data_IF_879174883030
#
_entry.id   IF_879174883030
#
_cell.length_a   1.000
_cell.length_b   1.000
_cell.length_c   1.000
_cell.angle_alpha   90.00
_cell.angle_beta   90.00
_cell.angle_gamma   90.00
#
_symmetry.space_group_name_H-M   'P 1'
#
loop_
_entity.id
_entity.type
_entity.pdbx_description
1 polymer ?
#
# COMPACT_ATOMS: atom_id res chain seq x y z
N UNK A 1 -17.26 -14.99 -6.17
CA UNK A 1 -16.13 -13.62 -6.52
C UNK A 1 -15.62 -14.76 -8.15
N UNK A 2 -14.79 -16.43 -8.56
CA UNK A 2 -14.96 -16.83 -9.81
C UNK A 2 -16.36 -16.47 -10.82
N UNK A 3 -17.22 -17.09 -10.20
CA UNK A 3 -18.36 -16.78 -11.20
C UNK A 3 -18.48 -15.31 -11.58
N UNK A 4 -18.32 -14.35 -10.67
CA UNK A 4 -18.68 -12.74 -11.12
C UNK A 4 -16.91 -12.46 -11.75
N UNK A 5 -16.25 -12.67 -11.41
CA UNK A 5 -14.84 -13.24 -12.90
C UNK A 5 -15.47 -13.43 -14.36
N UNK A 6 -15.44 -14.70 -14.09
CA UNK A 6 -16.51 -15.10 -15.38
C UNK A 6 -17.53 -14.48 -16.13
N UNK A 7 -18.32 -13.89 -15.27
CA UNK A 7 -19.42 -12.81 -15.46
C UNK A 7 -18.84 -11.37 -16.32
N UNK A 8 -17.94 -10.85 -15.40
CA UNK A 8 -17.11 -9.73 -15.93
C UNK A 8 -16.65 -10.25 -17.41
N UNK A 9 -15.84 -11.24 -17.33
CA UNK A 9 -14.96 -11.29 -18.84
C UNK A 9 -15.95 -11.44 -19.94
N UNK A 10 -17.50 -11.98 -19.70
CA UNK A 10 -18.35 -12.34 -20.97
C UNK A 10 -18.83 -10.70 -20.89
N UNK A 11 -18.97 -10.01 -19.82
CA UNK A 11 -19.20 -8.76 -19.91
C UNK A 11 -18.39 -7.64 -20.92
N UNK A 12 -16.84 -7.58 -20.60
CA UNK A 12 -15.91 -6.82 -21.18
C UNK A 12 -15.91 -7.68 -22.62
N UNK A 13 -16.03 -8.80 -23.28
CA UNK A 13 -16.18 -9.06 -24.57
C UNK A 13 -17.66 -8.61 -25.43
N UNK A 14 -18.46 -7.98 -24.25
CA UNK A 14 -19.42 -7.53 -25.30
C UNK A 14 -20.58 -9.14 -25.44
N UNK A 15 -20.79 -9.98 -24.10
CA UNK A 15 -21.16 -11.32 -24.72
C UNK A 15 -22.53 -10.97 -23.41
N UNK A 16 -22.74 -10.00 -23.36
CA UNK A 16 -23.54 -9.92 -21.52
C UNK A 16 -23.16 -11.15 -20.76
N UNK A 17 -23.88 -11.41 -20.02
CA UNK A 17 -23.46 -11.94 -18.01
C UNK A 17 -23.28 -13.26 -17.80
N UNK A 18 -24.00 -14.02 -19.76
CA UNK A 18 -24.13 -15.59 -19.64
C UNK A 18 -23.25 -16.55 -19.81
N UNK A 19 -23.23 -17.47 -18.59
CA UNK A 19 -22.71 -18.67 -18.79
C UNK A 19 -23.28 -19.57 -18.85
N UNK A 20 -24.33 -20.13 -20.14
CA UNK A 20 -24.95 -20.53 -20.49
C UNK A 20 -24.20 -21.72 -21.71
N UNK A 21 -23.22 -21.18 -22.29
CA UNK A 21 -22.07 -21.99 -22.39
C UNK A 21 -21.16 -23.04 -21.98
N UNK A 22 -20.46 -22.31 -21.22
CA UNK A 22 -19.68 -23.08 -20.14
C UNK A 22 -20.82 -23.83 -19.13
N UNK A 23 -21.93 -23.49 -18.52
CA UNK A 23 -22.72 -24.63 -18.60
C UNK A 23 -23.08 -25.66 -18.63
N UNK A 24 -23.21 -25.46 -19.93
CA UNK A 24 -23.72 -26.78 -20.80
C UNK A 24 -22.19 -27.67 -21.35
N UNK A 25 -21.63 -27.02 -21.45
CA UNK A 25 -19.93 -27.70 -21.62
C UNK A 25 -19.59 -28.70 -20.52
N UNK A 26 -19.71 -27.85 -18.55
CA UNK A 26 -19.76 -28.93 -17.99
C UNK A 26 -20.57 -29.96 -17.52
N UNK A 27 -21.52 -29.21 -17.66
CA UNK A 27 -22.89 -30.53 -17.88
C UNK A 27 -22.78 -31.59 -18.17
N UNK A 28 -22.01 -31.69 -19.77
CA UNK A 28 -21.77 -32.70 -20.75
C UNK A 28 -20.90 -33.43 -19.89
N UNK A 29 -19.57 -32.79 -19.78
CA UNK A 29 -18.15 -33.88 -18.77
C UNK A 29 -19.03 -34.42 -17.67
N UNK A 30 -20.28 -34.28 -16.86
CA UNK A 30 -20.52 -34.55 -15.92
C UNK A 30 -21.42 -35.91 -16.52
N UNK A 31 -22.07 -35.84 -17.18
CA UNK A 31 -23.08 -36.80 -17.77
C UNK A 31 -21.98 -37.58 -18.27
N UNK A 32 -21.26 -37.24 -19.24
CA UNK A 32 -20.06 -39.14 -19.33
C UNK A 32 -19.68 -39.43 -18.35
N UNK A 33 -19.14 -38.16 -17.43
CA UNK A 33 -18.54 -39.58 -16.01
C UNK A 33 -19.73 -40.26 -15.37
N UNK A 34 -20.58 -39.34 -15.13
CA UNK A 34 -22.21 -40.80 -15.13
C UNK A 34 -22.43 -41.67 -15.37
N UNK A 35 -21.79 -41.77 -16.90
CA UNK A 35 -21.98 -42.76 -17.88
C UNK A 35 -20.84 -43.76 -17.96
N UNK A 36 -19.96 -43.50 -16.79
CA UNK A 36 -18.77 -44.77 -16.88
C UNK A 36 -19.15 -46.40 -16.58
N UNK A 37 -18.67 -46.78 -16.91
CA UNK A 37 -18.80 -48.30 -16.98
C UNK A 37 -19.03 -49.36 -15.17
N UNK A 38 -18.16 -48.10 -14.50
CA UNK A 38 -18.14 -48.81 -13.02
C UNK A 38 -19.29 -47.99 -12.54
N UNK A 39 -19.85 -47.14 -12.41
CA UNK A 39 -20.83 -46.38 -12.18
C UNK A 39 -22.19 -47.33 -12.54
N UNK A 40 -22.44 -47.53 -14.00
CA UNK A 40 -23.22 -48.25 -14.21
C UNK A 40 -23.15 -49.94 -13.87
N UNK A 41 -21.96 -50.09 -13.79
CA UNK A 41 -21.98 -51.69 -12.66
C UNK A 41 -22.09 -51.67 -11.50
N UNK A 42 -22.08 -50.43 -10.62
CA UNK A 42 -22.22 -49.99 -9.44
C UNK A 42 -24.16 -50.12 -9.39
N UNK A 43 -24.46 -49.69 -9.92
CA UNK A 43 -25.69 -48.87 -10.37
C UNK A 43 -26.39 -50.60 -10.25
N UNK A 44 -26.28 -51.18 -10.84
CA UNK A 44 -26.72 -52.91 -11.07
C UNK A 44 -26.39 -53.49 -10.43
N UNK A 45 -25.37 -53.19 -9.37
CA UNK A 45 -25.06 -54.35 -8.28
C UNK A 45 -26.42 -53.79 -7.05
N UNK A 46 -26.32 -52.22 -6.83
CA UNK A 46 -27.01 -51.72 -5.92
C UNK A 46 -28.78 -52.41 -6.20
N UNK A 47 -29.03 -52.00 -7.53
CA UNK A 47 -30.24 -52.61 -7.89
C UNK A 47 -30.45 -53.57 -7.55
N UNK A 48 -29.91 -54.99 -8.00
CA UNK A 48 -30.09 -56.32 -7.41
C UNK A 48 -30.39 -56.41 -6.05
N UNK A 49 -29.46 -56.02 -5.40
CA UNK A 49 -29.52 -55.64 -3.66
C UNK A 49 -31.10 -54.96 -3.57
N UNK A 50 -31.52 -53.73 -3.96
CA UNK A 50 -32.55 -52.99 -3.53
C UNK A 50 -33.60 -53.61 -3.97
N UNK A 51 -33.60 -54.63 -4.96
CA UNK A 51 -34.75 -55.81 -5.74
C UNK A 51 -34.93 -56.64 -4.62
N UNK A 52 -33.59 -56.93 -4.44
CA UNK A 52 -34.10 -58.47 -3.41
C UNK A 52 -34.66 -58.15 -2.18
N UNK A 53 -34.08 -56.64 -1.32
CA UNK A 53 -35.08 -55.98 0.07
C UNK A 53 -36.58 -55.92 -0.57
N UNK A 54 -36.91 -54.97 -1.71
CA UNK A 54 -38.01 -54.21 -2.04
C UNK A 54 -38.96 -55.06 -2.85
N UNK A 55 -38.53 -56.01 -3.73
CA UNK A 55 -39.60 -56.91 -4.79
C UNK A 55 -40.92 -56.97 -4.04
N UNK A 56 -40.88 -57.93 -2.71
CA UNK A 56 -42.48 -58.08 -2.00
C UNK A 56 -43.45 -56.85 -1.60
N UNK A 57 -43.11 -56.12 -1.48
CA UNK A 57 -44.20 -54.42 -1.15
C UNK A 57 -44.20 -53.57 -2.77
N UNK A 58 -43.02 -53.14 -3.03
CA UNK A 58 -42.88 -51.73 -3.77
C UNK A 58 -41.44 -51.89 -4.55
N UNK A 59 -41.42 -52.35 -6.04
CA UNK A 59 -39.96 -51.91 -6.77
C UNK A 59 -39.85 -50.89 -6.63
N UNK A 60 -38.49 -50.58 -6.41
CA UNK A 60 -38.05 -49.16 -6.77
C UNK A 60 -36.29 -49.38 -7.39
N UNK A 61 -35.51 -48.66 -8.06
CA UNK A 61 -34.89 -48.59 -9.00
C UNK A 61 -34.21 -47.32 -8.61
N UNK A 62 -32.49 -47.79 -8.49
CA UNK A 62 -31.51 -46.63 -8.06
C UNK A 62 -31.01 -46.22 -9.11
N UNK A 63 -30.68 -44.92 -9.47
CA UNK A 63 -29.82 -44.33 -10.46
C UNK A 63 -28.99 -43.24 -9.47
N UNK A 64 -27.94 -43.16 -10.18
CA UNK A 64 -26.46 -42.32 -9.85
C UNK A 64 -26.77 -41.20 -10.96
N UNK A 65 -27.22 -39.88 -10.08
CA UNK A 65 -27.52 -38.79 -10.90
C UNK A 65 -26.08 -37.99 -11.19
N UNK A 66 -25.78 -37.02 -12.27
CA UNK A 66 -24.71 -35.85 -12.52
C UNK A 66 -25.68 -34.68 -11.57
N UNK A 67 -24.49 -34.03 -11.46
CA UNK A 67 -24.81 -33.24 -10.52
C UNK A 67 -25.40 -32.07 -11.55
N UNK A 68 -25.82 -31.63 -11.52
CA UNK A 68 -26.39 -30.11 -12.00
C UNK A 68 -25.55 -29.10 -11.78
N UNK A 69 -24.86 -28.54 -13.47
CA UNK A 69 -24.09 -27.50 -13.35
C UNK A 69 -24.01 -26.48 -13.48
N UNK A 70 -24.51 -25.91 -12.66
CA UNK A 70 -24.97 -24.59 -12.03
C UNK A 70 -23.79 -23.66 -11.81
N UNK A 71 -24.18 -22.32 -11.24
CA UNK A 71 -22.95 -21.31 -11.13
C UNK A 71 -22.23 -21.75 -9.59
N UNK A 72 -23.39 -22.65 -9.10
CA UNK A 72 -22.92 -22.47 -7.47
C UNK A 72 -21.99 -24.19 -7.58
N UNK A 73 -22.32 -25.06 -8.34
CA UNK A 73 -21.46 -25.84 -8.79
C UNK A 73 -19.71 -25.57 -9.56
N UNK A 74 -20.06 -24.49 -10.54
CA UNK A 74 -18.91 -24.38 -11.02
C UNK A 74 -17.37 -23.23 -10.01
N UNK A 75 -18.71 -22.76 -9.09
CA UNK A 75 -18.07 -22.01 -7.89
C UNK A 75 -17.02 -22.96 -6.94
N UNK A 76 -18.03 -24.42 -6.88
CA UNK A 76 -17.28 -25.48 -6.15
C UNK A 76 -16.48 -26.42 -6.85
N UNK A 77 -16.63 -26.38 -7.95
CA UNK A 77 -15.24 -27.55 -9.10
C UNK A 77 -14.39 -26.41 -9.54
N UNK A 78 -13.77 -25.34 -9.43
CA UNK A 78 -13.31 -24.16 -9.64
C UNK A 78 -12.17 -23.81 -8.68
N UNK A 79 -10.92 -23.98 -8.62
CA UNK A 79 -9.77 -23.65 -7.85
C UNK A 79 -9.22 -22.70 -8.43
N UNK A 80 -8.76 -22.14 -7.97
CA UNK A 80 -7.57 -20.81 -8.41
C UNK A 80 -6.37 -21.67 -7.38
N UNK A 81 -5.28 -21.77 -8.02
CA UNK A 81 -3.86 -21.85 -7.99
C UNK A 81 -2.71 -20.86 -8.46
N UNK A 82 -1.32 -20.83 -7.70
CA UNK A 82 -0.57 -20.19 -8.34
C UNK A 82 0.26 -20.85 -8.89
N UNK A 83 1.64 -20.57 -9.31
CA UNK A 83 2.90 -20.60 -9.80
C UNK A 83 4.24 -19.59 -9.71
N UNK A 84 4.90 -19.56 -9.14
CA UNK A 84 5.93 -18.73 -8.98
C UNK A 84 6.55 -18.91 -10.82
N UNK A 85 6.61 -19.68 -10.88
CA UNK A 85 7.16 -20.09 -12.35
C UNK A 85 6.24 -20.67 -14.02
N UNK A 86 6.27 -19.57 -14.68
CA UNK A 86 5.32 -20.14 -15.96
C UNK A 86 5.26 -21.35 -15.76
N UNK A 87 3.95 -21.93 -16.01
CA UNK A 87 3.36 -23.42 -16.22
C UNK A 87 2.25 -23.93 -15.43
N UNK A 88 1.32 -24.57 -15.84
CA UNK A 88 -0.03 -25.54 -15.16
C UNK A 88 0.38 -26.55 -14.42
N UNK A 89 1.77 -26.73 -14.48
CA UNK A 89 2.23 -28.03 -13.83
C UNK A 89 3.19 -27.57 -12.72
N UNK A 90 3.26 -26.47 -12.31
CA UNK A 90 4.26 -25.84 -11.39
C UNK A 90 2.77 -25.17 -10.49
N UNK A 91 1.45 -25.01 -10.81
CA UNK A 91 0.32 -24.37 -9.87
C UNK A 91 0.55 -25.09 -8.41
N UNK A 92 0.31 -24.24 -7.32
CA UNK A 92 0.17 -24.40 -5.77
C UNK A 92 -0.96 -24.45 -5.55
N UNK A 93 -1.84 -25.58 -5.19
CA UNK A 93 -2.90 -25.07 -3.72
C UNK A 93 -2.44 -23.41 -3.19
N UNK A 94 -3.23 -22.73 -2.68
CA UNK A 94 -3.15 -21.42 -2.10
C UNK A 94 -2.90 -21.69 -0.51
N UNK A 95 -3.48 -22.70 -0.30
CA UNK A 95 -2.63 -23.44 1.07
C UNK A 95 -1.29 -23.40 1.18
N UNK A 96 -0.19 -23.51 -0.12
CA UNK A 96 0.91 -24.08 -0.25
C UNK A 96 1.79 -22.73 -0.55
N UNK A 97 1.07 -21.55 -0.92
CA UNK A 97 1.30 -20.33 -1.15
C UNK A 97 1.87 -19.33 -0.38
N UNK A 98 2.85 -18.78 -0.33
CA UNK A 98 2.92 -17.44 0.93
C UNK A 98 1.57 -16.96 0.73
N UNK A 99 1.34 -16.20 2.12
CA UNK A 99 -0.02 -15.45 2.26
C UNK A 99 -0.02 -14.24 1.70
N UNK A 100 1.23 -13.63 1.34
CA UNK A 100 1.22 -12.18 0.50
C UNK A 100 0.88 -12.51 -0.57
N UNK A 101 1.15 -13.51 -1.52
CA UNK A 101 0.99 -13.53 -3.05
C UNK A 101 -0.85 -13.89 -2.87
N UNK A 102 -1.14 -14.74 -1.80
CA UNK A 102 -2.67 -15.22 -1.89
C UNK A 102 -3.31 -13.60 -1.51
N UNK A 103 -3.21 -12.86 -0.80
CA UNK A 103 -3.49 -11.49 -0.63
C UNK A 103 -3.73 -10.75 -1.81
N UNK A 104 -2.41 -10.89 -2.66
CA UNK A 104 -2.30 -10.21 -3.77
C UNK A 104 -3.44 -10.91 -4.78
N UNK A 105 -3.76 -12.07 -4.84
CA UNK A 105 -4.86 -12.83 -5.67
C UNK A 105 -5.73 -12.16 -5.74
N UNK A 106 -6.60 -12.72 -4.01
CA UNK A 106 -7.27 -12.05 -3.91
C UNK A 106 -8.10 -10.68 -3.90
N UNK A 107 -6.82 -9.63 -4.00
CA UNK A 107 -7.21 -8.05 -4.65
C UNK A 107 -7.61 -7.58 -6.05
N UNK A 108 -6.53 -9.06 -7.35
CA UNK A 108 -6.88 -8.99 -8.23
C UNK A 108 -7.81 -9.32 -8.79
N UNK A 109 -8.43 -10.53 -7.97
CA UNK A 109 -9.82 -11.20 -8.15
C UNK A 109 -10.83 -10.47 -7.64
N UNK A 110 -10.95 -9.83 -6.88
CA UNK A 110 -11.60 -8.49 -6.47
C UNK A 110 -11.97 -7.64 -7.51
N UNK A 111 -10.61 -7.08 -7.78
CA UNK A 111 -10.60 -5.64 -9.06
C UNK A 111 -11.59 -6.37 -10.33
N UNK A 112 -10.95 -7.72 -10.71
CA UNK A 112 -11.43 -8.14 -12.24
C UNK A 112 -12.67 -8.69 -12.32
N UNK A 113 -13.37 -8.79 -11.07
CA UNK A 113 -14.75 -9.50 -10.87
C UNK A 113 -15.35 -8.06 -10.98
N UNK A 114 -15.41 -6.84 -10.64
CA UNK A 114 -15.78 -5.50 -10.92
C UNK A 114 -16.35 -4.75 -12.41
N UNK A 115 -17.03 -4.98 -13.25
CA UNK A 115 -17.07 -4.50 -14.07
C UNK A 115 -16.44 -3.13 -14.61
N UNK A 116 -15.73 -3.31 -16.03
CA UNK A 116 -15.16 -1.89 -16.66
C UNK A 116 -16.11 -0.99 -17.01
N UNK A 117 -16.61 0.13 -16.53
CA UNK A 117 -17.61 0.56 -17.10
C UNK A 117 -17.06 1.53 -18.47
N UNK A 118 -15.70 1.59 -18.78
CA UNK A 118 -15.12 2.17 -19.92
C UNK A 118 -15.38 1.20 -20.86
N UNK A 119 -14.48 -0.32 -20.61
CA UNK A 119 -14.32 -1.29 -21.86
C UNK A 119 -16.02 -1.35 -22.24
N UNK A 120 -16.99 -1.50 -21.05
CA UNK A 120 -18.66 -1.86 -21.74
C UNK A 120 -19.29 -0.84 -23.01
N UNK A 121 -18.76 0.55 -22.08
CA UNK A 121 -19.09 1.83 -23.18
C UNK A 121 -18.39 1.50 -24.52
N UNK A 122 -17.05 0.97 -24.34
CA UNK A 122 -16.09 0.69 -26.02
C UNK A 122 -16.95 -0.42 -26.69
N UNK A 123 -16.88 -1.41 -26.09
CA UNK A 123 -17.20 -3.11 -26.84
C UNK A 123 -19.14 -2.92 -27.67
N UNK A 124 -19.95 -1.99 -26.41
CA UNK A 124 -21.08 -1.38 -26.96
C UNK A 124 -20.98 -0.64 -28.37
N UNK A 125 -19.95 0.17 -28.18
CA UNK A 125 -20.12 1.00 -29.39
C UNK A 125 -19.60 0.58 -30.52
N UNK A 126 -18.39 -0.96 -30.15
CA UNK A 126 -18.15 -1.55 -31.07
C UNK A 126 -19.07 -2.42 -31.91
N UNK A 127 -19.80 -3.12 -31.25
CA UNK A 127 -21.20 -3.78 -31.93
C UNK A 127 -22.23 -3.17 -32.59
N UNK A 128 -22.01 -1.78 -32.07
CA UNK A 128 -23.04 -0.74 -32.31
C UNK A 128 -22.70 -0.54 -34.16
N UNK A 129 -21.34 -0.54 -34.66
CA UNK A 129 -21.27 -0.02 -35.54
C UNK A 129 -20.76 -1.23 -36.80
N UNK A 130 -20.76 -2.24 -36.20
CA UNK A 130 -21.15 -3.50 -36.61
C UNK A 130 -22.97 -3.56 -37.23
N UNK A 131 -23.16 -2.63 -38.27
CA UNK A 131 -24.89 -2.44 -39.02
C UNK A 131 -25.34 -3.89 -38.84
N UNK A 132 -26.51 -4.22 -39.39
CA UNK A 132 -27.52 -5.89 -39.45
C UNK A 132 -26.34 -5.61 -40.72
N UNK A 133 -25.93 -6.97 -40.83
CA UNK A 133 -25.57 -7.84 -42.22
C UNK A 133 -26.89 -7.97 -43.16
N UNK A 134 -26.88 -6.96 -44.02
CA UNK A 134 -27.72 -7.14 -45.26
C UNK A 134 -27.75 -8.34 -45.95
N UNK A 135 -29.39 -8.91 -45.86
CA UNK A 135 -29.58 -9.63 -46.48
C UNK A 135 -29.67 -9.39 -47.61
N UNK A 136 -28.78 -9.64 -48.75
CA UNK A 136 -29.15 -9.39 -49.88
C UNK A 136 -30.48 -9.60 -50.31
N UNK A 137 -31.13 -8.46 -50.95
CA UNK A 137 -32.13 -8.18 -51.70
C UNK A 137 -31.90 -8.59 -52.92
N UNK A 138 -32.03 -10.04 -53.75
CA UNK A 138 -31.99 -10.71 -55.21
C UNK A 138 -33.55 -10.55 -55.27
N UNK A 139 -33.55 -10.05 -56.26
CA UNK A 139 -34.77 -9.45 -56.98
C UNK A 139 -35.03 -11.12 -58.12
N UNK A 140 -36.01 -11.72 -57.80
CA UNK A 140 -36.20 -12.65 -59.16
C UNK A 140 -37.88 -12.36 -59.26
N UNK A 141 -38.14 -12.32 -60.69
CA UNK A 141 -39.49 -12.01 -61.39
C UNK A 141 -40.42 -13.35 -60.88
N UNK A 142 -41.90 -13.00 -60.93
CA UNK A 142 -42.94 -13.68 -60.82
C UNK A 142 -43.21 -14.82 -62.04
N UNK A 143 -44.13 -15.77 -61.32
CA UNK A 143 -44.83 -16.12 -62.19
C UNK A 143 -45.69 -17.62 -61.12
N UNK A 144 -47.06 -17.45 -60.99
CA UNK A 144 -48.13 -17.96 -60.43
C UNK A 144 -48.09 -19.35 -60.68
N UNK A 145 -47.59 -20.09 -59.39
CA UNK A 145 -48.43 -21.69 -59.06
C UNK A 145 -49.24 -21.99 -58.12
N UNK A 146 -50.55 -22.50 -57.75
CA UNK A 146 -51.01 -23.04 -56.49
C UNK A 146 -50.55 -23.48 -55.21
N UNK A 147 -51.80 -23.20 -54.53
CA UNK A 147 -51.76 -23.77 -53.02
C UNK A 147 -51.59 -25.26 -52.48
N UNK A 148 -50.40 -25.49 -51.45
CA UNK A 148 -51.47 -26.52 -50.83
C UNK A 148 -50.54 -26.44 -49.22
N UNK A 149 -50.89 -26.65 -48.20
CA UNK A 149 -50.78 -26.10 -46.99
C UNK A 149 -49.85 -27.54 -46.35
N UNK A 150 -48.71 -27.02 -44.79
CA UNK A 150 -48.56 -27.44 -44.16
C UNK A 150 -47.19 -27.62 -43.25
N UNK A 151 -47.07 -25.84 -43.17
CA UNK A 151 -45.52 -25.66 -42.75
C UNK A 151 -45.82 -24.25 -41.25
N UNK A 152 -45.70 -25.29 -40.02
CA UNK A 152 -45.92 -24.58 -38.92
C UNK A 152 -45.13 -22.99 -39.10
N UNK A 153 -45.40 -21.73 -38.64
CA UNK A 153 -44.62 -20.93 -38.43
C UNK A 153 -42.88 -20.53 -37.93
N UNK A 154 -42.02 -20.60 -38.46
CA UNK A 154 -40.28 -20.79 -37.53
C UNK A 154 -40.64 -19.29 -36.91
N UNK A 155 -42.10 -18.52 -36.41
CA UNK A 155 -41.97 -17.91 -35.42
C UNK A 155 -41.97 -18.04 -34.17
N UNK A 156 -42.60 -19.40 -33.57
CA UNK A 156 -42.90 -19.93 -32.42
C UNK A 156 -41.43 -20.20 -31.70
N UNK A 157 -40.62 -21.04 -32.57
CA UNK A 157 -39.24 -21.53 -31.99
C UNK A 157 -38.58 -20.28 -31.69
N UNK A 158 -38.44 -19.42 -32.40
CA UNK A 158 -37.77 -18.00 -32.29
C UNK A 158 -38.10 -17.29 -30.86
N UNK A 159 -39.74 -17.23 -30.55
CA UNK A 159 -40.40 -16.47 -29.52
C UNK A 159 -40.08 -17.34 -28.43
N UNK A 160 -39.42 -19.13 -28.61
CA UNK A 160 -39.43 -19.53 -27.14
C UNK A 160 -37.91 -19.09 -26.52
N UNK A 161 -37.19 -19.32 -27.57
CA UNK A 161 -35.37 -19.03 -27.58
C UNK A 161 -35.36 -17.30 -27.09
N UNK A 162 -36.17 -16.44 -27.17
CA UNK A 162 -35.91 -15.51 -26.85
C UNK A 162 -36.48 -14.96 -25.22
N UNK A 163 -37.70 -15.79 -25.50
CA UNK A 163 -38.17 -16.02 -24.12
C UNK A 163 -36.99 -16.96 -22.81
N UNK A 164 -36.70 -17.69 -23.41
CA UNK A 164 -35.46 -18.60 -22.51
C UNK A 164 -33.95 -17.56 -22.33
N UNK A 165 -33.86 -17.18 -23.75
CA UNK A 165 -32.65 -15.85 -23.69
C UNK A 165 -32.94 -14.83 -22.44
N UNK A 166 -34.65 -14.51 -22.68
CA UNK A 166 -34.51 -13.52 -21.30
C UNK A 166 -35.00 -13.37 -20.39
N UNK A 167 -35.31 -14.76 -20.09
CA UNK A 167 -35.07 -15.81 -18.41
C UNK A 167 -33.82 -15.10 -17.91
N UNK A 168 -33.13 -16.26 -19.03
CA UNK A 168 -31.68 -16.76 -17.92
C UNK A 168 -31.16 -15.20 -18.12
N UNK A 169 -31.35 -14.14 -18.55
CA UNK A 169 -30.54 -12.82 -18.72
C UNK A 169 -31.41 -12.57 -17.60
N UNK A 170 -32.60 -12.46 -16.77
CA UNK A 170 -32.99 -11.81 -15.66
C UNK A 170 -32.51 -12.56 -14.16
N UNK A 171 -32.78 -13.68 -14.66
CA UNK A 171 -31.92 -14.59 -13.42
C UNK A 171 -30.46 -14.79 -13.10
N UNK A 172 -29.76 -13.91 -14.48
CA UNK A 172 -28.59 -13.84 -14.22
C UNK A 172 -27.71 -12.13 -13.65
N UNK A 173 -29.09 -11.46 -13.94
CA UNK A 173 -29.11 -10.05 -13.06
C UNK A 173 -29.51 -10.29 -11.80
N UNK A 174 -30.77 -11.07 -11.38
CA UNK A 174 -30.85 -11.25 -10.11
C UNK A 174 -29.51 -11.58 -8.95
N UNK A 175 -28.85 -12.79 -10.07
CA UNK A 175 -27.47 -13.34 -9.35
C UNK A 175 -26.30 -12.63 -9.52
N UNK A 176 -25.74 -11.51 -9.73
CA UNK A 176 -25.12 -10.49 -10.16
C UNK A 176 -25.20 -9.94 -8.83
N UNK A 177 -23.24 -9.90 -8.14
CA UNK A 177 -23.41 -8.56 -7.46
C UNK A 177 -23.17 -6.92 -7.60
N UNK A 178 -23.18 -7.04 -9.25
CA UNK A 178 -23.40 -5.60 -9.71
C UNK A 178 -24.74 -5.31 -10.43
N UNK A 179 -25.00 -3.96 -10.30
CA UNK A 179 -26.63 -3.59 -11.15
C UNK A 179 -25.74 -3.05 -12.64
N UNK A 180 -26.75 -3.11 -13.46
CA UNK A 180 -26.98 -3.24 -15.21
C UNK A 180 -26.28 -1.67 -15.42
N UNK A 181 -26.39 -0.61 -14.40
CA UNK A 181 -26.95 0.78 -14.15
C UNK A 181 -25.38 1.55 -14.48
N UNK A 182 -25.12 2.71 -14.53
CA UNK A 182 -24.09 3.40 -13.52
C UNK A 182 -24.25 2.97 -12.11
N UNK A 183 -23.09 2.61 -11.73
CA UNK A 183 -22.75 2.36 -10.12
C UNK A 183 -20.93 3.11 -10.11
N UNK A 184 -21.20 3.08 -8.41
CA UNK A 184 -19.40 3.06 -7.81
C UNK A 184 -19.38 2.06 -6.70
N UNK A 185 -17.96 1.74 -7.04
CA UNK A 185 -17.83 0.86 -6.11
C UNK A 185 -16.22 1.44 -4.90
N UNK A 186 -16.85 1.18 -3.74
CA UNK A 186 -16.15 1.54 -2.88
C UNK A 186 -14.96 0.36 -2.65
N UNK A 187 -13.38 -0.04 -2.68
CA UNK A 187 -12.82 -1.22 -2.13
C UNK A 187 -12.04 -0.65 -0.89
N UNK A 188 -12.85 -1.48 -0.29
CA UNK A 188 -11.78 -1.13 1.03
C UNK A 188 -11.01 -2.01 1.35
N UNK A 189 -9.66 -1.72 1.28
CA UNK A 189 -8.59 -2.84 1.95
C UNK A 189 -7.84 -2.39 2.88
N UNK A 190 -7.58 -3.81 4.22
CA UNK A 190 -7.30 -3.54 5.09
C UNK A 190 -5.58 -4.09 5.43
N UNK A 191 -4.84 -3.06 5.83
CA UNK A 191 -3.35 -3.81 5.89
C UNK A 191 -2.80 -4.26 4.94
N UNK A 192 -2.93 -3.98 3.80
CA UNK A 192 -2.56 -5.11 2.47
C UNK A 192 -0.97 -5.16 2.27
N UNK A 193 -0.49 -4.67 3.34
CA UNK A 193 1.42 -5.16 3.82
C UNK A 193 1.73 -6.44 4.50
N UNK A 194 0.14 -6.87 5.30
CA UNK A 194 0.43 -7.96 5.86
C UNK A 194 1.01 -9.34 4.73
N UNK A 195 1.89 -9.74 5.50
CA UNK A 195 2.96 -10.92 4.61
C UNK A 195 3.49 -10.45 3.38
N UNK A 196 3.49 -9.06 2.79
CA UNK A 196 4.29 -9.04 1.62
C UNK A 196 5.69 -8.35 1.66
N UNK A 197 6.49 -8.69 0.87
CA UNK A 197 7.65 -8.09 1.26
C UNK A 197 7.59 -5.90 0.37
N UNK A 198 8.54 -5.81 1.02
CA UNK A 198 8.29 -4.09 0.81
C UNK A 198 8.60 -3.72 -0.59
N UNK A 199 8.76 -4.33 -1.26
CA UNK A 199 8.73 -4.01 -3.14
C UNK A 199 7.45 -4.79 -3.55
N UNK A 200 6.89 -5.32 -2.82
CA UNK A 200 5.43 -5.26 -3.47
C UNK A 200 4.50 -4.65 -3.23
N UNK A 201 4.89 -4.10 -1.90
CA UNK A 201 4.05 -3.20 -1.34
C UNK A 201 3.65 -1.95 -1.91
N UNK A 202 5.23 -1.16 -2.48
CA UNK A 202 5.16 -0.21 -3.43
C UNK A 202 4.02 -0.30 -4.70
N UNK A 203 4.83 -1.56 -5.27
CA UNK A 203 3.71 -2.11 -6.34
C UNK A 203 2.40 -2.15 -6.83
N UNK A 204 2.03 -2.58 -5.56
CA UNK A 204 0.28 -3.03 -4.59
C UNK A 204 0.28 -1.28 -5.18
N UNK A 205 0.10 0.12 -4.20
CA UNK A 205 -0.31 0.91 -3.71
C UNK A 205 -0.12 1.49 -5.93
N UNK A 206 1.27 1.77 -6.08
CA UNK A 206 1.04 2.52 -7.72
C UNK A 206 0.53 1.62 -8.37
N UNK A 207 0.03 0.11 -8.70
CA UNK A 207 -1.25 -0.65 -9.27
C UNK A 207 -2.53 0.00 -9.14
N UNK A 208 -3.04 -0.05 -7.53
CA UNK A 208 -4.61 0.92 -7.18
C UNK A 208 -4.28 2.14 -7.85
N UNK A 209 -3.55 2.78 -7.67
CA UNK A 209 -3.84 4.09 -7.90
C UNK A 209 -3.52 4.64 -9.21
N UNK A 210 -3.06 3.70 -10.71
CA UNK A 210 -3.18 3.17 -11.72
C UNK A 210 -4.82 3.15 -12.15
N UNK A 211 -5.18 1.91 -11.19
CA UNK A 211 -6.43 1.48 -11.67
C UNK A 211 -7.42 2.59 -11.40
N UNK A 212 -7.40 3.23 -10.08
CA UNK A 212 -8.20 4.32 -9.86
C UNK A 212 -8.50 5.47 -11.15
N UNK A 213 -6.96 5.63 -11.78
CA UNK A 213 -6.96 6.95 -12.07
C UNK A 213 -7.88 6.15 -13.91
N UNK A 214 -7.64 4.73 -13.98
CA UNK A 214 -8.62 4.30 -16.10
C UNK A 214 -10.23 4.05 -15.40
N UNK A 215 -10.10 4.26 -13.96
CA UNK A 215 -12.14 3.35 -13.35
C UNK A 215 -12.56 4.42 -12.79
N UNK A 216 -13.26 5.01 -13.40
CA UNK A 216 -13.63 6.42 -12.71
C UNK A 216 -14.75 6.01 -11.66
N UNK A 217 -15.58 4.81 -12.06
CA UNK A 217 -16.72 4.14 -10.68
C UNK A 217 -16.11 3.28 -9.78
N UNK A 218 -14.24 3.32 -9.84
CA UNK A 218 -13.48 2.64 -8.82
C UNK A 218 -12.83 3.95 -7.88
N UNK A 219 -13.26 3.74 -6.39
CA UNK A 219 -12.67 4.02 -5.47
C UNK A 219 -11.96 3.44 -4.65
N UNK A 220 -10.66 3.47 -4.15
CA UNK A 220 -10.12 2.79 -2.90
C UNK A 220 -9.50 2.98 -2.00
N UNK A 221 -10.06 2.65 -1.37
CA UNK A 221 -9.47 3.63 0.15
C UNK A 221 -8.54 2.09 1.51
N UNK A 222 -7.37 2.72 1.66
CA UNK A 222 -6.58 1.77 2.36
C UNK A 222 -5.88 2.06 3.67
N UNK A 223 -6.55 1.33 4.69
CA UNK A 223 -5.89 1.60 5.91
C UNK A 223 -4.35 0.08 6.07
N UNK A 224 -3.29 0.88 6.50
CA UNK A 224 -2.01 0.61 6.92
C UNK A 224 -1.19 1.42 7.56
N UNK A 225 -0.48 0.89 8.74
CA UNK A 225 0.62 1.18 9.29
C UNK A 225 1.89 1.44 9.01
N UNK A 226 2.20 0.54 7.31
CA UNK A 226 3.42 0.78 6.75
C UNK A 226 3.79 1.98 6.23
N UNK A 227 5.34 2.13 6.74
CA UNK A 227 6.33 3.21 6.07
C UNK A 227 6.01 3.15 4.35
N UNK A 228 6.08 1.97 4.07
CA UNK A 228 6.58 1.38 2.42
C UNK A 228 5.18 1.95 1.69
N UNK A 229 4.02 1.77 2.31
CA UNK A 229 2.71 2.15 1.64
C UNK A 229 2.68 3.70 1.79
N UNK A 230 2.84 4.27 2.56
CA UNK A 230 2.90 5.70 2.62
C UNK A 230 3.40 6.28 1.59
N UNK A 231 4.96 6.10 1.78
CA UNK A 231 6.06 6.79 0.63
C UNK A 231 5.72 6.50 -0.50
N UNK A 232 4.47 5.40 -1.07
CA UNK A 232 4.14 5.61 -2.37
C UNK A 232 3.04 6.21 -2.76
N UNK A 233 1.93 6.94 -1.49
CA UNK A 233 1.33 7.70 -1.90
C UNK A 233 1.66 9.16 -2.35
N UNK A 234 0.78 9.56 -3.03
CA UNK A 234 0.34 11.45 -2.95
C UNK A 234 0.14 11.91 -1.94
N UNK A 235 0.97 12.71 -0.96
CA UNK A 235 0.46 13.06 0.14
C UNK A 235 -0.87 14.10 0.43
N UNK A 236 -1.47 13.98 -0.75
CA UNK A 236 -2.82 14.73 -0.94
C UNK A 236 -3.86 13.71 -0.45
N UNK A 237 -3.35 12.17 -0.76
CA UNK A 237 -4.64 11.01 -0.73
C UNK A 237 -4.18 10.61 0.61
N UNK A 238 -3.07 11.39 1.61
CA UNK A 238 -3.15 10.49 3.42
C UNK A 238 -3.98 10.85 3.97
N UNK A 239 -4.55 10.23 5.07
CA UNK A 239 -5.03 10.86 6.21
C UNK A 239 -4.91 10.53 7.39
N UNK A 240 -4.72 11.08 8.46
CA UNK A 240 -3.81 10.34 9.77
C UNK A 240 -5.06 10.16 10.59
N UNK A 241 -5.35 9.14 10.79
CA UNK A 241 -6.40 9.23 12.30
C UNK A 241 -5.42 8.90 13.46
N UNK A 242 -5.53 9.52 14.45
CA UNK A 242 -4.91 9.90 15.72
C UNK A 242 -5.55 9.83 16.84
N UNK A 243 -5.07 9.92 17.86
CA UNK A 243 -5.57 10.57 19.16
C UNK A 243 -4.93 12.15 19.52
N UNK A 244 -5.96 13.25 19.72
CA UNK A 244 -5.51 14.60 20.27
C UNK A 244 -4.79 14.21 21.79
N UNK A 245 -4.38 15.31 22.02
CA UNK A 245 -3.93 15.42 23.63
C UNK A 245 -5.14 14.89 24.76
N UNK A 246 -6.12 15.71 23.93
CA UNK A 246 -7.09 15.15 25.12
C UNK A 246 -7.57 13.80 25.23
N UNK A 247 -7.17 12.83 24.64
CA UNK A 247 -7.29 11.43 24.12
C UNK A 247 -8.51 11.28 22.99
N UNK A 248 -9.02 12.43 22.43
CA UNK A 248 -10.38 12.20 21.56
C UNK A 248 -9.82 11.74 19.66
N UNK A 249 -10.20 11.01 19.63
CA UNK A 249 -9.96 10.54 18.06
C UNK A 249 -10.05 11.79 17.02
N UNK A 250 -9.42 12.01 16.27
CA UNK A 250 -9.33 12.74 15.50
C UNK A 250 -8.75 12.40 13.80
N UNK A 251 -9.45 12.44 13.09
CA UNK A 251 -8.77 12.15 11.38
C UNK A 251 -8.54 13.72 10.84
N UNK A 252 -7.29 13.43 10.31
CA UNK A 252 -6.50 14.66 9.61
C UNK A 252 -6.35 14.60 8.27
N UNK A 253 -6.88 15.03 7.03
CA UNK A 253 -6.06 14.71 6.15
C UNK A 253 -5.28 15.96 5.40
N UNK A 254 -4.33 14.87 5.04
CA UNK A 254 -2.97 16.06 4.92
C UNK A 254 -3.37 17.22 3.82
N UNK A 255 -3.94 16.94 2.87
CA UNK A 255 -4.90 17.78 1.82
C UNK A 255 -5.47 19.02 2.27
N UNK A 256 -6.20 18.67 3.45
CA UNK A 256 -7.05 20.05 4.14
C UNK A 256 -6.18 20.68 5.49
N UNK A 257 -5.37 20.70 5.76
CA UNK A 257 -4.30 20.85 6.42
C UNK A 257 -3.45 22.68 6.01
N UNK A 258 -4.55 23.64 7.24
CA UNK A 258 -4.13 24.82 6.96
C UNK A 258 -2.74 25.06 6.80
N UNK A 259 -1.98 24.76 6.13
CA UNK A 259 -0.38 24.99 6.26
C UNK A 259 0.02 26.82 5.73
N UNK A 260 1.14 26.84 6.20
CA UNK A 260 1.85 28.23 5.49
C UNK A 260 2.52 27.57 3.86
N UNK A 261 2.59 27.96 3.29
CA UNK A 261 3.29 27.89 1.74
C UNK A 261 2.58 25.93 1.44
N UNK A 262 1.78 25.48 1.80
CA UNK A 262 0.43 24.57 1.38
C UNK A 262 1.47 23.81 0.04
N UNK A 263 1.59 24.44 -1.11
CA UNK A 263 2.21 24.02 -2.39
C UNK A 263 3.47 23.40 -2.49
N UNK A 264 4.36 24.27 -1.32
CA UNK A 264 5.84 23.97 -1.48
C UNK A 264 6.26 23.08 -0.21
N UNK A 265 5.40 23.00 0.67
CA UNK A 265 5.34 22.26 1.59
C UNK A 265 4.73 20.37 1.16
N UNK A 266 3.64 20.65 0.58
CA UNK A 266 3.29 19.12 -0.54
C UNK A 266 4.11 18.71 -1.33
N UNK A 267 4.85 19.61 -1.92
CA UNK A 267 6.01 19.26 -3.17
C UNK A 267 7.43 18.70 -2.32
N UNK A 268 7.55 19.68 -1.42
CA UNK A 268 8.58 18.98 -0.56
C UNK A 268 8.22 17.58 -0.03
N UNK A 269 7.00 17.24 1.36
CA UNK A 269 6.41 15.97 1.11
C UNK A 269 6.51 15.06 0.07
N UNK A 270 6.17 14.94 -0.93
CA UNK A 270 6.28 13.97 -2.12
C UNK A 270 7.35 13.76 -2.67
N UNK A 271 8.52 14.70 -2.12
CA UNK A 271 9.76 14.01 -2.54
C UNK A 271 11.03 13.64 -1.65
N UNK A 272 10.78 14.04 -0.44
CA UNK A 272 11.60 13.92 0.49
C UNK A 272 10.57 12.97 1.78
N UNK A 273 9.18 12.30 1.48
CA UNK A 273 9.28 11.47 2.48
C UNK A 273 8.76 9.96 2.01
N UNK A 274 10.73 9.78 2.77
CA UNK A 274 10.66 8.30 2.22
C UNK A 274 10.11 7.26 3.49
N UNK A 275 10.51 6.09 3.59
CA UNK A 275 9.82 5.30 4.50
C UNK A 275 10.44 5.33 5.63
N UNK A 276 11.14 6.06 6.16
CA UNK A 276 11.61 6.31 7.48
C UNK A 276 11.43 7.76 7.67
N UNK A 277 11.39 8.45 6.54
CA UNK A 277 11.01 9.83 6.90
C UNK A 277 9.01 10.13 7.39
N UNK A 278 8.60 8.57 6.71
CA UNK A 278 7.04 8.57 6.88
C UNK A 278 6.56 8.28 8.48
N UNK A 279 7.38 7.27 8.91
CA UNK A 279 7.16 6.60 10.43
C UNK A 279 6.92 8.13 11.52
N UNK A 280 7.44 9.70 10.74
CA UNK A 280 7.52 10.41 11.47
C UNK A 280 5.84 10.79 11.70
N UNK A 281 4.85 10.20 10.80
CA UNK A 281 3.63 10.29 10.53
C UNK A 281 2.78 9.44 11.95
N UNK A 282 3.39 8.09 12.17
CA UNK A 282 2.90 7.45 13.81
C UNK A 282 3.82 8.04 15.00
N UNK A 283 4.22 9.21 14.64
CA UNK A 283 5.29 9.39 16.37
C UNK A 283 4.23 10.25 16.74
N UNK A 284 4.42 9.65 18.06
CA UNK A 284 3.69 10.67 19.36
C UNK A 284 4.73 12.43 19.83
N UNK A 285 6.00 11.22 20.02
CA UNK A 285 6.71 12.02 20.11
C UNK A 285 8.06 12.42 18.82
N UNK A 286 8.67 13.27 18.37
CA UNK A 286 9.21 13.04 17.44
C UNK A 286 10.66 14.06 17.72
N UNK A 287 11.90 13.16 17.20
CA UNK A 287 12.88 14.37 16.78
C UNK A 287 13.37 14.11 15.48
N UNK A 288 13.39 15.60 14.62
CA UNK A 288 13.84 15.83 13.99
C UNK A 288 15.31 16.39 13.81
N UNK A 289 16.45 15.98 13.37
CA UNK A 289 17.61 15.70 13.23
C UNK A 289 18.63 16.27 11.91
N UNK A 290 19.64 17.07 11.82
CA UNK A 290 20.00 17.18 10.33
C UNK A 290 20.64 15.58 9.74
N UNK A 291 21.60 14.81 10.74
CA UNK A 291 22.32 13.68 9.89
C UNK A 291 21.86 12.69 11.07
N UNK A 292 22.47 11.53 10.37
CA UNK A 292 22.55 10.38 11.82
C UNK A 292 23.62 10.34 12.82
N UNK A 293 24.77 11.38 12.81
CA UNK A 293 25.29 11.96 14.04
C UNK A 293 24.72 12.06 14.54
N UNK A 294 23.82 13.43 14.57
CA UNK A 294 22.85 13.86 15.83
C UNK A 294 22.28 13.05 16.27
N UNK A 295 21.28 12.07 15.47
CA UNK A 295 20.67 10.78 16.01
C UNK A 295 21.25 9.91 16.72
N UNK A 296 22.52 9.43 16.70
CA UNK A 296 23.52 8.87 17.30
C UNK A 296 24.21 9.42 19.55
N UNK A 297 24.27 10.50 18.80
CA UNK A 297 24.98 11.18 19.81
C UNK A 297 23.47 11.23 21.00
N UNK A 298 22.30 12.19 20.38
CA UNK A 298 21.04 12.42 21.55
C UNK A 298 20.89 11.02 21.84
N UNK A 299 20.96 10.19 21.53
CA UNK A 299 20.48 9.03 22.31
C UNK A 299 20.77 8.64 22.79
N UNK A 300 22.43 8.66 23.18
CA UNK A 300 23.27 8.42 24.41
C UNK A 300 23.52 9.45 25.65
N UNK A 301 23.31 10.73 25.20
CA UNK A 301 22.94 11.70 25.91
C UNK A 301 21.50 11.33 26.58
N UNK A 302 20.36 10.70 25.88
CA UNK A 302 19.47 10.30 26.47
C UNK A 302 19.16 9.58 27.50
N UNK A 303 20.54 8.59 27.03
CA UNK A 303 20.73 7.17 28.36
C UNK A 303 21.20 8.22 29.59
N UNK A 304 22.35 8.84 29.44
CA UNK A 304 22.91 9.62 30.24
C UNK A 304 21.98 10.61 31.03
N UNK A 305 21.01 11.25 30.31
CA UNK A 305 20.11 11.81 31.67
C UNK A 305 19.46 10.92 31.78
N UNK A 306 19.18 9.90 31.80
CA UNK A 306 17.95 8.58 31.96
C UNK A 306 18.75 8.06 33.04
N UNK A 307 19.92 8.01 33.36
CA UNK A 307 20.63 7.17 34.63
C UNK A 307 20.06 6.03 34.74
N UNK A 308 19.98 6.21 35.91
CA UNK A 308 18.76 4.69 36.28
C UNK A 308 17.21 4.33 36.54
N UNK A 309 16.89 5.67 35.97
CA UNK A 309 15.22 5.81 35.64
C UNK A 309 14.69 4.85 34.47
N UNK A 310 13.93 3.93 35.14
CA UNK A 310 13.49 3.01 33.90
C UNK A 310 12.47 3.76 32.96
N UNK A 311 11.71 4.71 33.40
CA UNK A 311 10.93 4.74 32.92
C UNK A 311 11.27 6.21 31.73
N UNK A 312 12.26 6.94 31.93
CA UNK A 312 13.72 7.57 31.74
C UNK A 312 13.82 6.95 30.29
N UNK A 313 15.02 5.86 30.40
CA UNK A 313 15.46 4.89 29.49
C UNK A 313 13.80 5.00 28.38
N UNK A 314 13.23 3.86 29.43
CA UNK A 314 12.05 3.20 28.17
C UNK A 314 11.84 4.70 27.26
N UNK A 315 11.55 6.00 27.70
CA UNK A 315 11.29 7.18 26.72
C UNK A 315 11.91 7.12 25.83
N UNK A 316 13.56 7.01 26.09
CA UNK A 316 14.33 7.36 25.22
C UNK A 316 14.57 6.32 24.19
N UNK A 317 14.88 5.07 24.29
CA UNK A 317 14.29 3.95 23.29
C UNK A 317 13.45 4.05 22.60
N UNK A 318 12.28 4.58 23.12
CA UNK A 318 11.09 5.06 22.06
C UNK A 318 11.07 6.18 21.40
N UNK A 319 11.82 6.89 21.49
CA UNK A 319 11.97 8.02 21.30
C UNK A 319 12.24 7.78 19.83
N UNK A 320 11.72 8.05 18.45
CA UNK A 320 11.81 8.37 17.07
C UNK A 320 12.47 9.31 16.65
N UNK A 321 13.95 9.27 16.24
CA UNK A 321 14.32 10.58 15.81
C UNK A 321 14.90 10.30 14.43
N UNK A 322 14.27 11.23 13.46
CA UNK A 322 14.41 11.01 12.19
C UNK A 322 15.53 11.78 11.42
N UNK A 323 16.63 11.47 10.81
CA UNK A 323 17.56 12.10 10.14
C UNK A 323 16.84 12.96 8.96
N UNK A 324 17.10 13.96 8.72
CA UNK A 324 16.50 14.72 7.62
C UNK A 324 17.68 14.68 6.03
N UNK A 325 18.61 14.62 6.72
CA UNK A 325 19.67 14.49 5.10
C UNK A 325 19.96 15.45 5.52
N UNK A 326 19.74 17.11 5.53
CA UNK A 326 19.80 18.64 5.06
C UNK A 326 19.15 18.88 6.74
N UNK A 327 20.07 20.17 6.45
CA UNK A 327 19.13 21.33 7.61
C UNK A 327 17.66 21.47 7.75
N UNK A 328 17.15 21.00 9.08
CA UNK A 328 15.55 21.08 9.55
C UNK A 328 15.45 22.04 9.18
N UNK A 329 14.62 22.53 7.50
CA UNK A 329 14.03 23.46 7.22
C UNK A 329 11.97 23.46 7.55
N UNK A 330 11.60 24.27 7.19
CA UNK A 330 9.97 24.73 7.59
C UNK A 330 9.53 23.19 7.33
N UNK A 331 9.46 22.82 5.72
CA UNK A 331 8.48 22.06 5.61
C UNK A 331 7.83 20.64 6.67
N UNK A 332 9.05 19.83 7.20
CA UNK A 332 8.14 19.00 7.72
C UNK A 332 7.49 19.59 9.00
N UNK A 333 7.92 20.48 9.69
CA UNK A 333 7.61 20.89 10.92
C UNK A 333 6.10 21.70 10.45
N UNK A 334 5.96 22.17 9.41
CA UNK A 334 4.89 23.05 8.55
C UNK A 334 3.66 21.54 8.61
N UNK A 335 4.17 20.34 8.19
CA UNK A 335 2.99 18.91 7.72
C UNK A 335 3.58 18.92 9.46
N UNK A 336 3.70 18.35 10.12
CA UNK A 336 3.80 17.68 11.32
C UNK A 336 2.88 18.26 12.55
N UNK A 337 3.58 19.70 12.48
CA UNK A 337 2.61 20.83 13.71
C UNK A 337 1.89 21.69 13.57
N UNK A 338 1.57 21.99 12.76
CA UNK A 338 0.19 22.94 12.02
C UNK A 338 -0.89 23.11 13.16
N UNK A 339 -0.85 24.57 13.49
CA UNK A 339 -1.67 24.46 15.06
C UNK A 339 -2.72 24.30 14.79
N UNK A 340 -3.57 23.50 15.55
CA UNK A 340 -4.65 23.09 16.16
C UNK A 340 -4.77 21.77 15.06
N UNK A 341 -4.20 21.32 14.04
CA UNK A 341 -4.45 20.30 13.21
C UNK A 341 -2.63 19.56 13.41
N UNK A 342 -2.19 19.22 14.41
CA UNK A 342 -1.16 18.29 14.85
C UNK A 342 -0.68 16.94 14.42
N UNK A 343 0.33 16.47 13.46
CA UNK A 343 -0.04 15.05 12.97
C UNK A 343 1.30 14.72 14.33
N UNK A 344 1.97 15.07 14.62
CA UNK A 344 3.14 14.89 16.08
C UNK A 344 2.65 15.86 17.27
N UNK A 345 2.68 14.96 18.18
CA UNK A 345 2.29 15.84 19.60
C UNK A 345 3.25 16.58 20.14
N UNK A 346 4.43 16.05 20.43
CA UNK A 346 5.12 17.12 20.64
C UNK A 346 6.42 16.43 19.70
N UNK A 347 7.02 17.90 19.12
CA UNK A 347 8.11 17.78 17.65
C UNK A 347 9.18 18.71 18.60
N UNK A 348 10.59 17.93 18.59
CA UNK A 348 11.92 18.83 18.91
C UNK A 348 12.75 18.95 17.40
N UNK A 349 13.76 19.92 17.40
CA UNK A 349 13.97 20.17 16.27
C UNK A 349 15.61 20.50 16.80
N UNK A 350 16.57 19.38 16.30
CA UNK A 350 18.01 19.92 16.31
C UNK A 350 18.68 19.90 15.02
N UNK A 351 19.35 21.04 15.11
CA UNK A 351 19.91 22.04 13.52
C UNK A 351 21.30 22.62 14.07
N UNK A 352 22.00 23.07 12.94
CA UNK A 352 23.31 23.49 13.36
C UNK A 352 22.92 25.12 12.93
N UNK A 353 22.98 26.11 13.27
CA UNK A 353 23.50 27.47 13.16
C UNK A 353 24.06 27.87 11.90
N UNK A 354 25.12 27.18 11.45
CA UNK A 354 26.27 27.56 10.72
C UNK A 354 26.77 28.89 10.77
N UNK A 355 26.49 29.69 11.92
CA UNK A 355 26.84 31.08 12.08
C UNK A 355 28.31 30.94 12.25
N UNK A 356 29.45 31.95 11.96
CA UNK A 356 30.57 31.77 12.92
C UNK A 356 30.39 32.11 14.59
N UNK A 357 31.44 31.78 15.03
CA UNK A 357 31.95 31.70 16.43
C UNK A 357 31.03 33.08 17.20
N UNK A 358 31.19 34.77 16.90
CA UNK A 358 30.94 35.86 16.77
C UNK A 358 29.84 35.85 17.11
N UNK A 359 28.70 35.45 16.45
CA UNK A 359 27.29 35.83 15.63
C UNK A 359 26.32 34.69 17.10
N UNK A 360 25.46 35.35 17.50
CA UNK A 360 24.70 35.01 18.62
C UNK A 360 23.42 34.27 17.67
N UNK A 361 22.98 32.85 17.19
CA UNK A 361 22.12 32.26 16.57
C UNK A 361 20.80 32.60 17.11
N UNK A 362 19.75 33.30 16.02
CA UNK A 362 18.20 33.39 16.28
C UNK A 362 17.72 32.46 15.76
N UNK A 363 16.42 32.02 16.47
CA UNK A 363 15.62 30.80 16.22
C UNK A 363 14.53 31.44 14.80
N UNK A 364 14.77 29.89 13.88
CA UNK A 364 14.37 30.69 12.46
C UNK A 364 12.65 30.84 12.68
N UNK A 365 12.68 32.09 11.97
CA UNK A 365 11.02 32.74 11.41
C UNK A 365 10.09 31.93 11.41
N UNK A 366 10.73 30.49 10.85
CA UNK A 366 9.13 29.62 10.82
C UNK A 366 8.90 28.91 12.02
N UNK A 367 9.31 29.31 13.23
CA UNK A 367 9.27 28.08 14.32
C UNK A 367 8.39 28.90 15.44
N UNK A 368 7.73 31.29 15.19
CA UNK A 368 6.93 31.60 15.65
C UNK A 368 5.71 30.51 15.22
N UNK A 369 5.00 30.41 13.85
CA UNK A 369 4.48 30.30 13.40
C UNK A 369 3.55 28.93 14.68
N UNK A 370 4.37 28.07 15.22
CA UNK A 370 3.74 26.69 16.00
C UNK A 370 3.48 27.38 17.23
N UNK A 371 2.62 26.38 18.27
CA UNK A 371 2.61 26.26 19.57
C UNK A 371 3.45 25.72 19.98
N UNK A 372 4.31 26.51 20.80
CA UNK A 372 5.71 26.50 21.79
C UNK A 372 5.94 25.30 22.48
N UNK A 373 4.24 24.20 23.18
CA UNK A 373 4.23 23.21 23.62
C UNK A 373 4.11 22.22 22.63
N UNK A 374 3.95 22.29 21.52
CA UNK A 374 4.03 21.24 20.25
C UNK A 374 6.13 21.32 19.87
N UNK A 375 6.43 22.23 19.58
CA UNK A 375 7.44 22.59 18.76
C UNK A 375 8.74 22.90 19.78
N UNK A 376 9.63 22.49 19.97
CA UNK A 376 11.22 22.95 20.48
C UNK A 376 12.21 22.95 19.46
N UNK A 377 12.57 24.46 19.19
CA UNK A 377 13.68 23.97 18.17
C UNK A 377 14.88 24.60 19.07
N UNK A 378 16.19 23.74 18.96
CA UNK A 378 17.30 23.83 19.73
C UNK A 378 18.39 23.96 18.26
N UNK A 379 19.45 24.85 18.50
CA UNK A 379 20.22 24.40 17.41
C UNK A 379 21.75 24.61 18.44
N UNK A 380 22.80 23.73 18.06
CA UNK A 380 24.37 23.62 18.21
C UNK A 380 25.03 25.07 17.64
N UNK A 381 25.43 25.58 18.02
CA UNK A 381 26.38 26.67 17.40
C UNK A 381 28.16 26.50 17.39
N UNK A 382 28.91 26.58 16.64
CA UNK A 382 28.29 26.74 15.53
C UNK A 382 27.36 25.24 14.62
N UNK A 383 28.09 24.00 14.86
CA UNK A 383 27.85 23.16 14.38
C UNK A 383 27.46 21.78 15.47
N UNK A 384 27.42 20.41 15.84
CA UNK A 384 27.54 19.98 16.74
C UNK A 384 28.68 19.66 17.05
N UNK A 385 29.89 19.36 16.68
CA UNK A 385 31.25 18.75 16.86
C UNK A 385 31.85 19.61 17.91
N UNK A 386 32.16 21.58 17.50
CA UNK A 386 32.32 22.53 18.47
C UNK A 386 32.16 22.59 19.78
N UNK A 387 30.04 22.53 19.53
CA UNK A 387 29.71 22.40 20.90
C UNK A 387 29.47 21.63 21.96
N UNK A 388 30.03 19.96 21.15
CA UNK A 388 29.94 19.13 22.03
C UNK A 388 31.83 19.16 22.56
N UNK A 389 32.58 20.16 22.50
CA UNK A 389 34.06 19.86 22.67
C UNK A 389 33.88 20.49 24.17
N UNK A 390 33.35 21.67 24.32
CA UNK A 390 33.27 22.49 25.60
C UNK A 390 32.83 21.40 27.09
N UNK A 391 33.51 21.00 28.06
CA UNK A 391 33.45 19.83 29.11
C UNK A 391 33.81 18.76 28.68
N UNK A 392 34.41 18.37 27.53
CA UNK A 392 34.28 16.78 27.00
C UNK A 392 35.61 16.23 25.75
N UNK A 393 36.78 17.54 26.25
CA UNK A 393 37.91 17.58 25.79
C UNK A 393 38.51 16.27 25.63
N UNK A 394 38.37 15.40 26.68
CA UNK A 394 39.25 14.29 26.90
C UNK A 394 38.45 12.98 26.26
N UNK A 395 36.74 13.20 25.33
CA UNK A 395 36.67 12.27 25.11
C UNK A 395 36.54 12.83 23.40
N UNK A 396 37.08 14.05 23.02
CA UNK A 396 37.12 14.54 21.79
C UNK A 396 38.29 14.02 21.28
N UNK A 397 39.42 13.80 22.45
CA UNK A 397 41.06 13.78 21.74
C UNK A 397 41.06 12.17 21.83
N UNK A 398 40.09 11.45 22.62
CA UNK A 398 40.14 9.31 22.09
C UNK A 398 39.13 9.45 20.94
N UNK A 399 38.18 10.24 20.63
CA UNK A 399 37.54 10.13 19.59
C UNK A 399 38.49 10.70 17.88
N UNK A 400 38.95 12.01 18.26
CA UNK A 400 39.93 12.12 17.05
C UNK A 400 41.38 11.02 17.02
N UNK A 401 41.92 10.24 17.95
CA UNK A 401 42.85 10.04 18.01
C UNK A 401 42.69 8.41 17.47
N UNK A 402 40.93 7.79 17.98
CA UNK A 402 40.38 6.32 17.25
C UNK A 402 40.26 6.61 15.79
N UNK A 403 40.07 7.87 15.03
CA UNK A 403 40.13 8.06 13.68
C UNK A 403 41.25 8.30 12.92
N UNK A 404 42.29 8.33 14.06
CA UNK A 404 43.96 8.97 13.33
C UNK A 404 44.12 10.06 12.85
N UNK A 405 42.81 11.24 13.15
CA UNK A 405 42.90 12.42 12.65
C UNK A 405 43.74 13.49 14.02
N UNK A 406 44.64 14.43 13.28
CA UNK A 406 45.73 15.30 14.10
C UNK A 406 44.37 15.90 15.40
N UNK A 407 45.16 15.45 16.25
CA UNK A 407 44.67 16.05 17.91
C UNK A 407 44.83 17.52 18.00
N UNK A 408 44.29 18.82 17.55
CA UNK A 408 44.56 20.27 18.18
C UNK A 408 45.03 19.99 19.70
N UNK A 409 45.81 21.14 20.11
CA UNK A 409 46.87 21.62 21.11
C UNK A 409 46.34 22.88 21.19
N UNK A 410 45.67 23.47 22.27
CA UNK A 410 44.57 22.89 23.12
C UNK A 410 43.19 22.78 22.23
N UNK A 411 42.47 21.74 22.89
CA UNK A 411 41.55 21.31 22.42
C UNK A 411 40.08 22.31 22.53
N UNK A 412 39.69 23.12 21.69
CA UNK A 412 38.44 23.81 22.37
C UNK A 412 37.37 23.77 21.00
N UNK A 413 36.73 24.41 21.08
CA UNK A 413 35.58 24.08 20.24
C UNK A 413 35.85 24.92 18.94
N UNK A 414 36.95 25.67 18.94
CA UNK A 414 37.56 26.54 17.58
C UNK A 414 38.75 26.44 17.24
N UNK A 415 39.33 25.27 17.81
CA UNK A 415 40.18 24.32 16.76
C UNK A 415 39.44 23.13 16.52
N UNK A 416 38.47 22.34 16.88
CA UNK A 416 37.63 21.23 16.28
C UNK A 416 37.20 22.11 15.28
N UNK A 417 36.94 22.90 15.31
CA UNK A 417 35.82 23.57 14.13
C UNK A 417 36.57 23.50 12.69
N UNK A 418 37.75 23.82 12.36
CA UNK A 418 37.58 23.40 11.10
C UNK A 418 38.38 22.20 10.35
N UNK A 419 38.42 20.98 11.93
CA UNK A 419 38.23 19.56 11.21
C UNK A 419 37.07 19.39 10.78
N UNK A 420 36.26 19.75 11.10
CA UNK A 420 34.91 19.33 10.82
C UNK A 420 34.27 20.13 9.33
N UNK A 421 34.57 21.38 8.91
CA UNK A 421 33.91 22.68 8.37
C UNK A 421 33.51 21.71 6.86
N UNK A 422 32.62 22.05 6.32
CA UNK A 422 32.66 21.75 5.10
C UNK A 422 33.07 22.66 4.52
N UNK A 423 33.60 22.34 3.42
CA UNK A 423 33.75 23.10 2.07
C UNK A 423 32.94 24.47 1.92
N UNK A 424 33.58 25.62 1.83
CA UNK A 424 32.84 26.77 1.51
C UNK A 424 33.44 27.05 0.02
N UNK A 425 32.20 27.79 -0.62
CA UNK A 425 32.76 28.08 -1.77
C UNK A 425 32.23 29.52 -2.02
N UNK A 426 31.90 30.51 -1.52
CA UNK A 426 31.37 32.03 -1.52
C UNK A 426 31.54 32.45 -3.15
N UNK A 427 30.36 32.87 -3.27
CA UNK A 427 30.22 34.00 -4.66
C UNK A 427 31.54 34.49 -4.77
N UNK A 428 31.83 35.45 -4.26
CA UNK A 428 33.33 36.23 -4.53
C UNK A 428 34.28 35.91 -2.93
N UNK A 429 35.52 35.11 -3.17
CA UNK A 429 36.09 34.80 -1.71
C UNK A 429 36.65 33.74 -2.37
N UNK A 430 38.04 33.27 -1.45
CA UNK A 430 38.87 32.11 -1.47
C UNK A 430 38.09 30.81 -0.96
N UNK A 431 38.28 29.82 -1.81
CA UNK A 431 37.75 28.69 -1.68
C UNK A 431 38.21 27.98 0.03
N UNK A 432 37.43 27.63 0.75
CA UNK A 432 38.03 27.28 1.96
C UNK A 432 37.51 25.62 1.55
N UNK A 433 38.68 24.56 1.60
CA UNK A 433 38.88 23.40 1.50
C UNK A 433 38.42 22.45 2.74
N UNK A 434 37.02 21.55 2.62
CA UNK A 434 36.96 20.79 3.79
C UNK A 434 37.84 20.71 4.60
N UNK A 435 37.64 20.35 5.60
CA UNK A 435 38.46 19.69 6.67
C UNK A 435 38.56 17.95 6.81
N UNK A 436 39.81 17.71 7.38
CA UNK A 436 40.13 16.36 6.86
C UNK A 436 39.10 15.64 7.63
N UNK A 437 38.26 15.87 8.57
CA UNK A 437 37.62 15.19 9.00
C UNK A 437 36.06 14.77 8.81
N UNK A 438 35.74 16.21 8.04
CA UNK A 438 34.16 17.05 7.36
C UNK A 438 33.48 14.98 6.81
N UNK A 439 33.96 14.11 6.24
CA UNK A 439 33.84 13.12 5.54
C UNK A 439 33.67 11.96 6.40
N UNK A 440 33.93 12.37 8.14
CA UNK A 440 33.92 11.08 9.16
C UNK A 440 33.15 11.58 10.32
N UNK A 441 32.43 12.55 10.27
CA UNK A 441 31.56 12.96 11.14
C UNK A 441 30.90 11.78 11.80
N UNK A 442 30.14 10.97 10.82
CA UNK A 442 29.36 9.72 11.55
C UNK A 442 30.24 8.74 12.77
N UNK A 443 31.62 8.56 11.90
CA UNK A 443 32.67 7.85 12.85
C UNK A 443 33.09 8.42 14.03
N UNK A 444 33.12 10.07 13.73
CA UNK A 444 33.33 10.66 14.81
C UNK A 444 32.38 11.03 15.83
N UNK A 445 31.10 10.68 15.97
CA UNK A 445 30.15 11.11 16.50
C UNK A 445 29.44 9.27 17.27
N UNK A 446 30.30 8.39 16.40
CA UNK A 446 29.99 6.88 17.05
C UNK A 446 31.25 7.16 17.89
N UNK A 447 32.09 7.41 17.70
CA UNK A 447 33.54 7.32 18.63
C UNK A 447 33.20 8.30 19.95
N UNK A 448 32.54 8.98 19.96
CA UNK A 448 32.08 10.33 20.85
C UNK A 448 30.87 9.49 21.80
N UNK A 449 29.77 9.01 21.33
CA UNK A 449 28.81 7.83 22.03
C UNK A 449 29.33 7.27 22.38
N UNK A 450 30.36 6.14 21.94
CA UNK A 450 31.20 4.73 23.07
C UNK A 450 31.88 5.94 24.02
N UNK A 451 32.37 6.55 24.13
CA UNK A 451 32.90 7.01 24.99
C UNK A 451 32.01 7.46 26.10
N UNK A 452 30.86 8.15 25.93
CA UNK A 452 29.55 8.65 26.31
C UNK A 452 29.23 7.13 27.13
N UNK A 453 29.20 5.93 26.46
CA UNK A 453 28.50 4.69 27.29
C UNK A 453 29.35 4.38 27.99
N UNK A 454 30.56 4.55 27.82
CA UNK A 454 31.78 3.74 28.43
C UNK A 454 32.21 4.51 30.07
N UNK A 455 32.15 5.92 29.61
CA UNK A 455 31.78 6.77 30.90
C UNK A 455 30.75 7.21 31.67
N UNK A 456 30.06 6.35 31.13
CA UNK A 456 28.48 6.31 32.51
C UNK A 456 29.08 6.12 33.65
N UNK A 457 29.77 4.93 33.78
CA UNK A 457 30.22 4.59 35.50
C UNK A 457 30.95 5.90 36.52
N UNK A 458 30.96 7.04 35.78
CA UNK A 458 31.69 8.07 36.31
C UNK A 458 31.03 9.34 36.17
N UNK A 459 30.05 9.94 35.30
CA UNK A 459 29.06 11.21 34.76
C UNK A 459 28.51 11.55 36.19
N UNK A 460 29.22 12.19 37.34
CA UNK A 460 28.45 13.36 38.22
C UNK A 460 28.60 14.95 37.89
N UNK A 461 27.06 15.02 36.35
CA UNK A 461 27.05 16.33 36.08
C UNK A 461 25.59 16.74 36.64
N UNK A 462 25.21 17.68 36.93
CA UNK A 462 24.33 18.47 37.32
C UNK A 462 23.77 18.61 36.03
N UNK A 463 21.97 18.79 35.58
CA UNK A 463 21.27 19.53 34.95
C UNK A 463 21.75 21.06 34.84
N UNK A 464 22.27 21.55 33.63
CA UNK A 464 21.77 22.96 33.50
C UNK A 464 20.69 22.87 32.32
N UNK A 465 19.73 23.30 32.99
CA UNK A 465 17.98 23.97 32.28
C UNK A 465 18.04 23.53 30.95
#
# INVERSE_FOLDING_TARGET
MLVELLRAQQQNRGMGRDLTSLRTKASRLLEELASDGLLTALEDRVGDHLRSLSAGVSRNWPYIRGQVADDRYLARVLELMLAAIEGREHALPLEAVGLGYVNLLHIAVTLAAIPDATRVEEATAEMADVGPVAASSAQQDGAQTQQSPTEEPPEFEDAEERLRQARVESESREDSFFPDGPFHVTLVIEEPEAHLHPQLQHSLIRYLRREVAQRPELQVIVSTHASDVIASCDPKEIVVVRRDRQGRNVSRAVASLPMTGKEEVLRKTRLHLDASRSAALFAERLLLVEGVTEAAVVREFGWIWAGQDRDKQAFVDALSIVPMGTKVGSWAVRLLATKDHELCSRIAVLRDSDLPFDQVPTLPAWAAEHDPEVLLVAQSHPTLEPELTEDNENLVVKALTALGLDVPDPVTPESVHPIFRSARKPKNGVHTPAGPGAPRKAEFALALAEGFAGGASNWRGHPRT
#
